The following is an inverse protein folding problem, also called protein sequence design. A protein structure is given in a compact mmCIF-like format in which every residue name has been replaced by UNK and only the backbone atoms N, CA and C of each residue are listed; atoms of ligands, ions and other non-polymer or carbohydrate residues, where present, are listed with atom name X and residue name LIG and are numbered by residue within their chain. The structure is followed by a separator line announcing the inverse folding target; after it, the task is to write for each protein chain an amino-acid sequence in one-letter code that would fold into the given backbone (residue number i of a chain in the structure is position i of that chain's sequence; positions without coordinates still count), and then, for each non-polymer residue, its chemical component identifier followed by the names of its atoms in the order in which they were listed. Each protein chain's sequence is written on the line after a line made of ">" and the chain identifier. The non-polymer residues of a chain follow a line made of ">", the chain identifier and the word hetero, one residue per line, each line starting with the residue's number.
data_IF_592436113381
#
_entry.id   IF_592436113381
#
_cell.length_a   1.000
_cell.length_b   1.000
_cell.length_c   1.000
_cell.angle_alpha   90.00
_cell.angle_beta   90.00
_cell.angle_gamma   90.00
#
_symmetry.space_group_name_H-M   'P 1'
#
loop_
_entity.id
_entity.type
_entity.pdbx_description
1 polymer ?
#
# COMPACT_ATOMS: atom_id res chain seq x y z
N UNK A 1 39.03 13.89 -18.16
CA UNK A 1 38.65 12.23 -19.31
C UNK A 1 37.17 11.96 -18.10
N UNK A 2 35.89 12.64 -18.36
CA UNK A 2 34.63 12.01 -17.67
C UNK A 2 34.28 10.47 -18.19
N UNK A 3 33.86 9.81 -17.10
CA UNK A 3 32.56 8.91 -17.01
C UNK A 3 31.67 9.26 -18.14
N UNK A 4 30.99 10.20 -18.82
CA UNK A 4 29.86 10.65 -19.05
C UNK A 4 30.64 10.34 -20.24
N UNK A 5 31.46 10.10 -21.22
CA UNK A 5 31.92 9.11 -22.59
C UNK A 5 31.21 7.65 -22.86
N UNK A 6 30.73 7.15 -22.31
CA UNK A 6 30.84 6.16 -22.33
C UNK A 6 29.22 5.37 -22.47
N UNK A 7 29.18 5.77 -23.82
CA UNK A 7 28.52 5.33 -24.88
C UNK A 7 27.01 4.17 -24.85
N UNK A 8 26.04 4.12 -24.41
CA UNK A 8 24.96 3.02 -24.24
C UNK A 8 25.54 1.49 -25.51
N UNK A 9 26.02 2.09 -26.25
CA UNK A 9 26.51 0.64 -27.18
C UNK A 9 27.88 0.32 -27.01
N UNK A 10 28.79 0.83 -26.19
CA UNK A 10 29.67 0.72 -25.79
C UNK A 10 29.74 -0.39 -24.81
N UNK A 11 28.77 -0.11 -23.66
CA UNK A 11 27.94 -1.20 -22.87
C UNK A 11 27.67 -2.50 -23.09
N UNK A 12 27.15 -2.57 -24.32
CA UNK A 12 26.44 -3.51 -24.99
C UNK A 12 27.63 -5.01 -25.11
N UNK A 13 28.57 -3.90 -25.80
CA UNK A 13 29.73 -4.89 -26.36
C UNK A 13 30.46 -5.56 -25.17
N UNK A 14 31.25 -4.14 -24.18
CA UNK A 14 31.88 -5.10 -22.77
C UNK A 14 30.99 -6.24 -21.97
N UNK A 15 29.18 -6.37 -22.24
CA UNK A 15 28.52 -7.08 -21.93
C UNK A 15 28.93 -8.35 -22.63
N UNK A 16 28.68 -8.41 -23.72
CA UNK A 16 28.83 -9.61 -25.18
C UNK A 16 30.38 -10.57 -24.75
N UNK A 17 31.40 -8.97 -24.53
CA UNK A 17 32.45 -9.79 -24.19
C UNK A 17 32.55 -10.47 -22.71
N UNK A 18 32.15 -9.76 -21.98
CA UNK A 18 31.86 -10.67 -20.35
C UNK A 18 31.27 -12.28 -20.03
N UNK A 19 30.13 -11.61 -21.49
CA UNK A 19 29.47 -12.97 -21.16
C UNK A 19 30.36 -14.40 -22.07
N UNK A 20 30.75 -13.76 -23.39
CA UNK A 20 32.34 -14.98 -23.76
C UNK A 20 33.05 -15.38 -22.62
N UNK A 21 33.98 -14.53 -22.05
CA UNK A 21 34.68 -14.68 -21.32
C UNK A 21 34.48 -15.82 -19.74
N UNK A 22 33.58 -15.46 -19.45
CA UNK A 22 32.93 -16.40 -17.82
C UNK A 22 31.88 -16.90 -18.40
N UNK A 23 31.34 -17.00 -19.68
CA UNK A 23 30.39 -17.96 -20.13
C UNK A 23 28.92 -17.65 -19.26
N UNK A 24 27.72 -17.50 -20.03
CA UNK A 24 26.34 -17.50 -19.65
C UNK A 24 25.82 -18.39 -18.32
N UNK A 25 26.27 -19.61 -18.41
CA UNK A 25 26.06 -20.36 -17.02
C UNK A 25 26.58 -19.60 -15.78
N UNK A 26 27.82 -19.52 -15.79
CA UNK A 26 28.24 -19.13 -14.27
C UNK A 26 27.92 -17.45 -14.42
N UNK A 27 27.49 -16.47 -15.71
CA UNK A 27 26.68 -15.50 -14.82
C UNK A 27 25.65 -15.24 -14.35
N UNK A 28 24.82 -16.65 -15.77
CA UNK A 28 23.44 -17.08 -14.43
C UNK A 28 23.22 -17.48 -12.84
N UNK A 29 24.21 -17.91 -12.85
CA UNK A 29 24.44 -18.89 -11.29
C UNK A 29 24.28 -17.73 -10.62
N UNK A 30 25.21 -16.94 -10.59
CA UNK A 30 25.88 -15.98 -9.96
C UNK A 30 24.55 -14.43 -9.94
N UNK A 31 24.33 -14.36 -10.92
CA UNK A 31 23.08 -13.60 -11.58
C UNK A 31 21.52 -13.74 -10.60
N UNK A 32 21.49 -15.09 -10.56
CA UNK A 32 20.26 -15.36 -9.63
C UNK A 32 20.31 -15.09 -8.39
N UNK A 33 21.62 -15.50 -7.76
CA UNK A 33 21.53 -15.24 -6.27
C UNK A 33 21.88 -13.57 -5.89
N UNK A 34 22.37 -13.07 -6.85
CA UNK A 34 22.42 -11.40 -6.67
C UNK A 34 21.07 -10.61 -6.85
N UNK A 35 20.50 -11.55 -8.07
CA UNK A 35 19.38 -10.96 -8.81
C UNK A 35 18.18 -11.18 -7.84
N UNK A 36 17.77 -12.54 -7.12
CA UNK A 36 16.54 -12.46 -6.09
C UNK A 36 17.03 -11.50 -4.52
N UNK A 37 17.94 -11.56 -4.62
CA UNK A 37 18.22 -10.20 -3.03
C UNK A 37 18.34 -8.95 -3.69
N UNK A 38 18.20 -8.46 -4.87
CA UNK A 38 17.69 -7.09 -5.64
C UNK A 38 16.24 -7.34 -5.66
N UNK A 39 15.74 -8.30 -6.11
CA UNK A 39 14.33 -8.54 -6.14
C UNK A 39 13.68 -8.51 -5.24
N UNK A 40 14.17 -8.99 -3.90
CA UNK A 40 13.69 -8.85 -3.01
C UNK A 40 13.49 -7.41 -2.44
N UNK A 41 14.55 -6.52 -2.34
CA UNK A 41 15.07 -5.13 -2.33
C UNK A 41 13.81 -3.91 -3.10
N UNK A 42 13.58 -4.39 -4.42
CA UNK A 42 12.22 -3.97 -5.21
C UNK A 42 11.43 -4.20 -4.39
N UNK A 43 10.87 -5.13 -4.25
CA UNK A 43 9.61 -5.73 -4.08
C UNK A 43 9.20 -5.30 -2.57
N UNK A 44 10.24 -4.61 -1.78
CA UNK A 44 9.69 -4.17 -0.69
C UNK A 44 9.70 -2.38 -0.73
N UNK A 45 10.65 -1.93 -1.66
CA UNK A 45 10.38 -0.42 -2.28
C UNK A 45 8.66 -0.28 -2.49
N UNK A 46 8.48 -1.50 -3.24
CA UNK A 46 7.33 -1.33 -4.28
C UNK A 46 5.96 -1.78 -2.75
N UNK A 47 5.59 -2.63 -1.87
CA UNK A 47 5.26 -2.53 -0.73
C UNK A 47 5.30 -0.91 -0.16
N UNK A 48 6.19 -0.44 -0.03
CA UNK A 48 6.43 1.09 0.54
C UNK A 48 5.25 1.89 -0.07
N UNK A 49 5.62 2.03 -1.91
CA UNK A 49 4.84 3.19 -2.50
C UNK A 49 3.67 3.01 -2.52
N UNK A 50 3.08 1.57 -2.59
CA UNK A 50 2.04 1.09 -2.42
C UNK A 50 0.58 1.26 -1.39
N UNK A 51 2.14 1.12 0.02
CA UNK A 51 1.28 1.54 1.15
C UNK A 51 0.76 3.28 1.18
N UNK A 52 2.15 3.84 0.66
CA UNK A 52 1.89 5.55 0.81
C UNK A 52 0.62 5.67 -0.01
N UNK A 53 0.52 5.02 -1.26
CA UNK A 53 -0.84 4.94 -2.57
C UNK A 53 -2.25 4.96 -1.47
N UNK A 54 -1.99 3.42 -0.40
CA UNK A 54 -3.52 3.11 -0.15
C UNK A 54 -3.70 3.92 1.10
N UNK A 55 -2.35 4.15 1.79
CA UNK A 55 -2.95 5.22 2.95
C UNK A 55 -3.63 6.99 2.38
N UNK A 56 -2.85 7.36 1.42
CA UNK A 56 -3.62 8.23 0.59
C UNK A 56 -4.96 8.24 0.32
N UNK A 57 -5.46 7.11 -0.25
CA UNK A 57 -6.51 6.87 -0.63
C UNK A 57 -8.21 6.54 0.44
N UNK A 58 -7.09 6.05 1.64
CA UNK A 58 -8.20 5.58 2.79
C UNK A 58 -8.58 7.24 3.78
N UNK A 59 -7.35 7.90 3.14
CA UNK A 59 -7.49 9.19 4.47
C UNK A 59 -8.67 9.91 3.17
N UNK A 60 -8.59 10.20 2.03
CA UNK A 60 -9.62 10.58 1.18
C UNK A 60 -11.32 9.74 1.46
N UNK A 61 -11.21 8.97 1.71
CA UNK A 61 -12.59 7.99 2.01
C UNK A 61 -12.67 7.98 3.36
N UNK A 62 -12.15 8.41 4.33
CA UNK A 62 -12.60 8.59 5.76
C UNK A 62 -13.45 9.97 6.18
N UNK A 63 -12.75 10.86 5.38
CA UNK A 63 -13.34 12.34 5.35
C UNK A 63 -14.89 12.34 4.91
N UNK A 64 -15.20 11.67 4.29
CA UNK A 64 -16.55 11.79 3.17
C UNK A 64 -17.45 11.06 4.10
N UNK A 65 -16.88 9.90 5.49
CA UNK A 65 -18.46 8.92 6.24
C UNK A 65 -18.26 9.84 7.82
N UNK A 66 -17.57 10.76 8.36
CA UNK A 66 -17.89 11.43 9.28
C UNK A 66 -19.02 12.93 9.74
N UNK A 67 -19.68 12.82 8.54
CA UNK A 67 -20.01 14.51 8.49
C UNK A 67 -21.70 14.05 8.74
N UNK A 68 -22.48 13.05 8.07
CA UNK A 68 -23.72 13.14 8.78
C UNK A 68 -24.20 11.30 9.70
N UNK A 69 -24.01 11.95 10.55
CA UNK A 69 -24.91 11.58 11.78
C UNK A 69 -24.94 12.12 13.24
N UNK A 70 -25.30 13.10 13.40
CA UNK A 70 -25.06 13.51 14.51
C UNK A 70 -26.25 13.41 15.46
N UNK A 71 -27.36 12.87 14.97
CA UNK A 71 -28.90 13.17 15.82
C UNK A 71 -29.52 12.21 16.55
N UNK A 72 -28.97 10.97 17.06
CA UNK A 72 -29.26 10.19 17.46
C UNK A 72 -28.70 9.94 18.92
N UNK A 73 -28.41 10.60 19.66
CA UNK A 73 -28.22 10.87 20.90
C UNK A 73 -28.70 12.04 21.54
N UNK A 74 -30.38 11.85 22.07
CA UNK A 74 -31.35 12.22 23.01
C UNK A 74 -32.46 12.04 22.44
N UNK A 75 -33.04 10.91 22.83
CA UNK A 75 -34.52 10.80 23.03
C UNK A 75 -34.64 9.19 24.12
N UNK A 76 -33.98 9.57 24.89
CA UNK A 76 -34.46 8.59 26.40
C UNK A 76 -34.84 9.77 27.77
N UNK A 77 -36.13 10.62 27.38
CA UNK A 77 -36.83 10.67 28.33
C UNK A 77 -38.37 10.66 28.12
N UNK A 78 -39.12 9.64 28.87
CA UNK A 78 -40.33 10.12 29.70
C UNK A 78 -41.53 10.17 28.56
N UNK A 79 -41.96 8.67 28.11
CA UNK A 79 -43.53 9.05 27.37
C UNK A 79 -43.84 8.16 28.86
N UNK A 80 -43.69 9.20 29.47
CA UNK A 80 -44.80 8.77 30.79
C UNK A 80 -46.33 8.83 30.24
N UNK A 81 -47.21 8.13 29.68
CA UNK A 81 -48.77 8.42 29.55
C UNK A 81 -49.16 7.49 29.68
N UNK A 82 -49.54 5.95 30.34
CA UNK A 82 -50.61 5.46 29.87
C UNK A 82 -50.84 4.14 31.59
N UNK A 83 -51.24 4.93 32.39
CA UNK A 83 -52.55 4.18 32.95
C UNK A 83 -53.39 5.01 33.40
N UNK A 84 -54.25 5.81 33.00
CA UNK A 84 -55.28 6.61 33.32
C UNK A 84 -56.49 5.45 33.84
N UNK A 85 -57.05 5.52 35.25
CA UNK A 85 -58.19 5.49 35.75
C UNK A 85 -58.65 3.86 35.56
N UNK A 86 -58.50 3.14 36.53
CA UNK A 86 -59.80 2.44 37.10
C UNK A 86 -59.89 2.33 38.65
N UNK A 87 -61.13 3.21 38.47
CA UNK A 87 -61.38 3.84 40.69
C UNK A 87 -62.51 2.50 40.80
N UNK A 88 -62.50 3.03 42.30
CA UNK A 88 -62.79 2.32 43.22
C UNK A 88 -64.03 1.41 43.34
N UNK A 89 -64.41 0.28 43.91
CA UNK A 89 -65.93 0.35 44.30
C UNK A 89 -65.66 -0.77 45.03
N UNK A 90 -64.93 -0.68 46.15
CA UNK A 90 -65.62 -1.87 47.71
C UNK A 90 -66.84 -2.34 47.52
#
# INVERSE_FOLDING_TARGET
>A
MGVGGISIWQLLIVLVIILLLFGTKKLRSIGTDLGSAIKGFRNSLRDEERRDAEEAATIEHKQAHKAENPSQRQQADADFKIKSGNDEHK
#
